data_IF_171844544095
#
_entry.id   IF_171844544095
#
_cell.length_a   1.000
_cell.length_b   1.000
_cell.length_c   1.000
_cell.angle_alpha   90.00
_cell.angle_beta   90.00
_cell.angle_gamma   90.00
#
_symmetry.space_group_name_H-M   'P 1'
#
loop_
_entity.id
_entity.type
_entity.pdbx_description
1 polymer ?
#
# COMPACT_ATOMS: atom_id res chain seq x y z
N UNK A 1 17.32 1.35 -18.05
CA UNK A 1 17.38 -0.35 -18.26
C UNK A 1 15.83 -0.45 -18.11
N UNK A 2 15.28 -0.71 -19.53
CA UNK A 2 13.79 -1.91 -19.06
C UNK A 2 14.71 -3.39 -19.23
N UNK A 3 15.16 -3.69 -17.58
CA UNK A 3 14.88 -5.20 -17.58
C UNK A 3 13.62 -6.14 -18.57
N UNK A 4 14.51 -6.98 -19.17
CA UNK A 4 13.42 -7.59 -19.84
C UNK A 4 12.03 -8.41 -18.77
N UNK A 5 10.92 -7.44 -19.20
CA UNK A 5 9.59 -7.97 -18.03
C UNK A 5 8.92 -9.36 -18.36
N UNK A 6 9.66 -10.45 -19.56
CA UNK A 6 9.35 -10.81 -20.26
C UNK A 6 9.42 -12.10 -18.73
N UNK A 7 10.37 -12.27 -18.47
CA UNK A 7 10.86 -13.47 -17.48
C UNK A 7 10.30 -13.14 -16.26
N UNK A 8 9.32 -11.62 -15.63
CA UNK A 8 9.32 -11.63 -14.21
C UNK A 8 8.17 -12.86 -13.55
N UNK A 9 8.57 -13.63 -13.06
CA UNK A 9 7.27 -14.33 -12.06
C UNK A 9 7.32 -13.57 -10.90
N UNK A 10 5.98 -14.63 -10.07
CA UNK A 10 5.65 -14.63 -8.46
C UNK A 10 5.79 -15.91 -8.32
N UNK A 11 6.38 -16.33 -7.09
CA UNK A 11 6.58 -17.66 -6.42
C UNK A 11 6.37 -17.20 -5.08
N UNK A 12 5.43 -18.17 -4.67
CA UNK A 12 5.40 -18.13 -3.16
C UNK A 12 6.24 -19.08 -2.51
N UNK A 13 6.80 -17.89 -1.21
CA UNK A 13 8.08 -18.81 -1.04
C UNK A 13 8.10 -19.78 0.28
N UNK A 14 7.28 -18.93 0.93
CA UNK A 14 7.16 -18.95 3.03
C UNK A 14 6.06 -18.26 3.60
N UNK A 15 5.16 -18.87 4.52
CA UNK A 15 3.75 -18.04 5.06
C UNK A 15 4.55 -17.95 6.18
N UNK A 16 4.13 -16.91 7.36
CA UNK A 16 4.36 -16.88 8.63
C UNK A 16 3.51 -15.71 9.08
N UNK A 17 3.40 -16.32 10.68
CA UNK A 17 2.46 -14.97 11.12
C UNK A 17 2.85 -14.27 11.47
N UNK A 18 2.32 -12.81 11.98
CA UNK A 18 2.90 -11.81 12.11
C UNK A 18 1.79 -11.56 13.50
N UNK A 19 0.67 -11.76 13.50
CA UNK A 19 -0.30 -11.82 14.36
C UNK A 19 0.05 -12.03 15.71
N UNK A 20 0.16 -10.87 16.94
CA UNK A 20 0.38 -10.92 17.91
C UNK A 20 -0.73 -9.96 18.95
N UNK A 21 -1.64 -11.27 19.20
CA UNK A 21 -2.45 -10.56 19.90
C UNK A 21 -2.68 -9.99 21.01
N UNK A 22 -1.44 -10.68 22.11
CA UNK A 22 -1.21 -9.86 23.29
C UNK A 22 -0.37 -8.57 23.55
N UNK A 23 -0.08 -7.97 22.21
CA UNK A 23 0.48 -6.87 21.79
C UNK A 23 -0.17 -6.07 21.05
N UNK A 24 -1.43 -6.61 20.60
CA UNK A 24 -2.57 -5.52 20.37
C UNK A 24 -2.25 -5.87 18.08
N UNK A 25 -1.11 -6.44 17.72
CA UNK A 25 -1.16 -6.68 16.52
C UNK A 25 -2.46 -7.82 15.69
N UNK A 26 -3.62 -7.09 16.18
CA UNK A 26 -4.32 -8.49 15.73
C UNK A 26 -4.57 -8.81 13.93
N UNK A 27 -4.68 -7.42 13.43
CA UNK A 27 -5.45 -7.11 12.09
C UNK A 27 -3.92 -6.36 11.78
N UNK A 28 -2.73 -7.23 10.70
CA UNK A 28 -2.00 -6.38 10.06
C UNK A 28 -2.38 -6.07 8.69
N UNK A 29 -2.40 -4.77 8.35
CA UNK A 29 -2.57 -4.23 7.17
C UNK A 29 -1.29 -3.64 6.19
N UNK A 30 -0.95 -2.97 6.41
CA UNK A 30 0.12 -2.64 5.56
C UNK A 30 1.54 -2.47 5.99
N UNK A 31 2.09 -3.32 5.42
CA UNK A 31 4.03 -3.47 5.53
C UNK A 31 5.06 -2.99 4.60
N UNK A 32 6.40 -2.71 5.36
CA UNK A 32 7.14 -2.00 5.07
C UNK A 32 8.58 -3.01 5.21
N UNK A 33 9.37 -2.75 4.54
CA UNK A 33 10.69 -3.33 4.89
C UNK A 33 11.28 -1.97 5.28
N UNK A 34 12.50 -2.11 6.57
CA UNK A 34 13.18 -0.87 7.23
C UNK A 34 14.33 -0.68 6.16
N UNK A 35 14.99 -0.01 6.55
CA UNK A 35 15.81 1.05 5.94
C UNK A 35 17.08 0.18 5.74
N UNK A 36 17.72 -0.37 6.85
CA UNK A 36 18.48 -1.19 6.72
C UNK A 36 18.35 -2.48 6.21
N UNK A 37 16.84 -3.17 6.19
CA UNK A 37 16.41 -4.50 5.39
C UNK A 37 16.53 -5.07 6.33
N UNK A 38 16.68 -5.24 7.92
CA UNK A 38 16.33 -6.49 8.69
C UNK A 38 15.39 -6.82 9.45
N UNK A 39 14.74 -5.68 9.59
CA UNK A 39 12.73 -6.09 9.93
C UNK A 39 12.10 -5.10 9.15
N UNK A 40 10.91 -5.32 9.39
CA UNK A 40 9.81 -4.87 8.66
C UNK A 40 8.66 -3.98 9.90
N UNK A 41 8.07 -2.90 9.28
CA UNK A 41 7.25 -2.46 9.76
C UNK A 41 5.97 -2.33 9.58
N UNK A 42 4.86 -2.49 10.20
CA UNK A 42 4.12 -3.01 10.47
C UNK A 42 2.61 -1.92 11.24
N UNK A 43 1.26 -1.73 10.25
CA UNK A 43 0.39 -1.17 10.93
C UNK A 43 -0.94 -1.96 10.91
N UNK A 44 -1.92 -2.16 11.65
CA UNK A 44 -2.78 -2.53 12.35
C UNK A 44 -4.30 -2.09 12.12
N UNK A 45 -5.23 -2.27 11.26
CA UNK A 45 -6.27 -1.76 11.08
C UNK A 45 -7.05 -1.29 12.56
N UNK A 46 -7.01 -1.88 13.39
CA UNK A 46 -8.06 -2.17 15.27
C UNK A 46 -6.82 -1.88 15.55
N UNK A 47 -5.68 -1.20 15.55
CA UNK A 47 -4.77 -0.23 16.47
C UNK A 47 -4.19 0.70 15.95
N UNK A 48 -4.04 1.86 16.64
CA UNK A 48 -2.93 3.24 16.31
C UNK A 48 -1.83 3.10 17.37
N UNK A 49 -1.28 1.63 16.29
CA UNK A 49 0.57 1.25 17.21
C UNK A 49 0.71 1.09 15.56
N UNK A 50 2.58 1.42 15.21
CA UNK A 50 2.77 0.90 14.07
C UNK A 50 3.87 0.01 15.08
N UNK A 51 4.11 -1.67 14.34
CA UNK A 51 4.78 -2.27 15.14
C UNK A 51 6.25 -2.61 14.42
N UNK A 52 7.30 -2.76 14.81
CA UNK A 52 8.38 -4.10 14.35
C UNK A 52 8.31 -5.15 14.54
N UNK A 53 8.34 -5.99 13.30
CA UNK A 53 9.26 -7.50 13.64
C UNK A 53 9.78 -7.66 12.47
N UNK A 54 10.82 -8.82 12.81
CA UNK A 54 11.42 -9.07 12.17
C UNK A 54 11.05 -10.36 11.05
N UNK A 55 12.25 -10.69 10.03
CA UNK A 55 12.04 -11.44 9.23
C UNK A 55 11.82 -12.65 9.68
N UNK A 56 11.71 -13.24 10.30
CA UNK A 56 10.94 -14.69 11.00
C UNK A 56 9.69 -14.28 11.73
N UNK A 57 8.97 -12.97 11.67
CA UNK A 57 7.61 -12.34 11.81
C UNK A 57 7.49 -12.52 13.19
N UNK A 58 8.74 -12.42 14.19
CA UNK A 58 9.18 -12.15 15.38
C UNK A 58 8.64 -11.05 15.89
N UNK A 59 8.03 -10.39 17.21
CA UNK A 59 7.45 -8.77 16.97
C UNK A 59 8.70 -8.68 17.88
N UNK A 60 9.32 -7.11 17.52
CA UNK A 60 10.63 -6.54 18.51
C UNK A 60 10.10 -5.74 19.46
N UNK A 61 9.58 -6.37 20.45
CA UNK A 61 8.63 -5.85 21.54
C UNK A 61 9.02 -4.95 22.27
N UNK A 62 10.14 -3.84 22.06
CA UNK A 62 10.67 -2.35 22.83
C UNK A 62 10.52 -1.29 21.50
N UNK A 63 9.34 -1.49 20.19
CA UNK A 63 9.73 -0.40 19.25
C UNK A 63 8.11 -0.72 18.58
N UNK A 64 7.24 -0.09 19.43
CA UNK A 64 5.80 0.51 18.90
C UNK A 64 5.60 2.15 19.10
N UNK A 65 5.11 3.11 17.74
CA UNK A 65 5.12 3.80 17.77
C UNK A 65 3.43 4.34 18.24
N UNK A 66 3.15 4.48 18.59
CA UNK A 66 1.58 5.27 19.41
C UNK A 66 1.30 6.60 18.67
N UNK A 67 0.19 6.50 17.14
CA UNK A 67 0.01 7.22 16.44
C UNK A 67 -2.02 8.09 17.08
N UNK A 68 -2.55 8.82 16.84
CA UNK A 68 -3.54 9.10 17.15
C UNK A 68 -4.77 8.89 16.21
N UNK A 69 -4.46 8.62 15.30
CA UNK A 69 -5.07 8.05 14.04
C UNK A 69 -5.32 6.38 14.39
N UNK A 70 -6.49 5.93 14.13
CA UNK A 70 -7.29 4.65 13.79
C UNK A 70 -7.12 4.11 12.52
N UNK A 71 -7.59 3.06 12.15
CA UNK A 71 -7.91 2.55 11.02
C UNK A 71 -7.17 2.64 10.01
N UNK A 72 -5.53 2.30 10.47
CA UNK A 72 -4.60 2.47 9.86
C UNK A 72 -4.17 1.13 8.96
N UNK A 73 -4.26 1.59 7.31
CA UNK A 73 -4.01 0.58 6.26
C UNK A 73 -2.31 0.38 5.22
N UNK A 74 -2.20 1.82 5.16
CA UNK A 74 -0.93 2.14 4.17
C UNK A 74 0.58 2.48 5.19
N UNK A 75 1.57 1.60 4.82
CA UNK A 75 2.53 2.20 5.49
C UNK A 75 3.96 2.27 4.45
N UNK A 76 4.45 3.39 4.11
CA UNK A 76 5.89 3.32 3.79
C UNK A 76 7.42 3.59 4.32
N UNK A 77 8.52 4.02 3.77
CA UNK A 77 9.87 4.72 4.17
C UNK A 77 9.86 5.52 3.14
N UNK A 78 10.78 6.47 2.99
CA UNK A 78 11.24 6.92 2.34
C UNK A 78 12.77 7.04 1.93
N UNK A 79 13.42 7.03 1.50
CA UNK A 79 14.99 7.28 1.22
C UNK A 79 15.90 8.34 2.68
N UNK A 80 15.48 8.79 2.87
CA UNK A 80 15.49 9.70 4.50
C UNK A 80 15.73 8.85 5.75
N UNK A 81 14.28 8.01 5.69
CA UNK A 81 14.17 7.29 6.78
C UNK A 81 12.87 7.70 7.40
N UNK A 82 12.22 8.49 6.86
CA UNK A 82 11.05 9.05 7.30
C UNK A 82 9.69 7.92 7.03
N UNK A 83 9.06 7.68 7.90
CA UNK A 83 7.68 6.66 8.00
C UNK A 83 6.43 7.55 7.27
N UNK A 84 5.81 6.98 6.77
CA UNK A 84 4.70 7.58 6.41
C UNK A 84 3.67 6.80 6.64
N UNK A 85 2.67 6.49 7.08
CA UNK A 85 1.69 5.74 7.66
C UNK A 85 0.35 6.55 7.18
N UNK A 86 -0.47 5.61 6.08
CA UNK A 86 -1.97 6.03 5.93
C UNK A 86 -3.53 6.01 6.94
N UNK A 87 -4.62 6.40 7.40
CA UNK A 87 -5.50 5.59 7.72
C UNK A 87 -6.88 6.03 6.70
N UNK A 88 -7.86 5.09 6.81
CA UNK A 88 -8.79 4.65 5.79
C UNK A 88 -9.61 5.86 6.08
N UNK A 89 -10.40 5.58 7.00
CA UNK A 89 -11.19 6.47 7.14
C UNK A 89 -11.66 8.28 7.57
N UNK A 90 -10.22 8.36 7.69
CA UNK A 90 -9.78 9.74 8.24
C UNK A 90 -9.39 10.40 6.93
N UNK A 91 -9.09 9.50 5.89
CA UNK A 91 -7.69 10.22 5.09
C UNK A 91 -7.12 10.90 5.30
N UNK A 92 -6.26 10.11 5.92
CA UNK A 92 -5.03 11.39 7.13
C UNK A 92 -3.92 11.05 6.60
N UNK A 93 -2.42 11.70 6.20
CA UNK A 93 -0.99 10.73 5.91
C UNK A 93 -0.34 11.19 7.54
N UNK A 94 0.17 10.84 8.32
CA UNK A 94 1.07 10.76 9.69
C UNK A 94 2.70 10.58 8.63
N UNK A 95 3.79 11.86 9.11
CA UNK A 95 5.13 11.54 8.91
C UNK A 95 5.60 11.46 10.34
N UNK A 96 6.41 10.38 10.20
CA UNK A 96 7.57 10.17 11.49
C UNK A 96 8.39 9.90 11.55
N UNK A 97 9.61 10.52 12.13
CA UNK A 97 10.80 10.66 11.99
C UNK A 97 11.73 10.24 13.66
N UNK A 98 12.38 8.99 13.70
CA UNK A 98 12.84 8.61 14.95
C UNK A 98 11.73 7.99 15.65
N UNK A 99 10.61 8.15 15.34
CA UNK A 99 9.61 6.99 16.30
C UNK A 99 8.59 8.41 17.29
N UNK A 100 9.27 9.71 16.46
CA UNK A 100 8.16 10.73 16.71
C UNK A 100 7.69 11.21 15.41
N UNK A 101 6.02 11.75 15.95
CA UNK A 101 5.19 12.34 14.86
C UNK A 101 5.39 13.19 14.48
N UNK A 102 5.98 13.95 13.31
CA UNK A 102 6.62 15.04 12.83
C UNK A 102 5.42 16.08 12.14
N UNK A 103 4.53 15.36 11.50
CA UNK A 103 3.42 15.67 11.17
C UNK A 103 2.23 15.06 10.51
N UNK A 104 0.86 15.33 10.94
CA UNK A 104 -0.31 14.95 10.70
C UNK A 104 -1.50 15.54 9.63
N UNK A 105 -1.81 15.49 8.53
CA UNK A 105 -1.97 15.82 7.08
C UNK A 105 -3.18 14.99 6.62
N UNK A 106 -4.77 15.80 7.02
CA UNK A 106 -5.97 15.34 6.03
C UNK A 106 -5.37 15.69 4.36
N UNK A 107 -6.10 14.90 3.96
CA UNK A 107 -5.61 14.80 2.25
C UNK A 107 -6.96 16.47 1.62
N UNK A 108 -7.98 16.38 2.38
CA UNK A 108 -8.86 17.45 2.30
C UNK A 108 -7.96 18.82 2.28
N UNK A 109 -7.12 19.29 3.53
CA UNK A 109 -6.58 20.01 3.31
C UNK A 109 -5.35 20.00 2.78
N UNK A 110 -4.82 19.90 1.60
CA UNK A 110 -4.03 19.47 1.13
C UNK A 110 -4.42 20.63 -0.58
N UNK A 111 -3.39 21.69 -0.75
CA UNK A 111 -3.71 22.61 -2.31
C UNK A 111 -4.23 21.25 -3.21
N UNK A 112 -4.63 21.73 -3.91
CA UNK A 112 -5.68 20.77 -5.19
C UNK A 112 -6.37 19.49 -5.03
N UNK A 113 -7.06 19.47 -3.38
CA UNK A 113 -8.14 18.48 -3.19
C UNK A 113 -9.14 18.73 -4.06
N UNK A 114 -9.43 20.05 -4.19
CA UNK A 114 -10.91 20.16 -5.48
C UNK A 114 -10.59 19.31 -6.56
N UNK A 115 -9.66 18.89 -7.23
CA UNK A 115 -9.47 18.07 -8.31
C UNK A 115 -10.08 16.92 -7.95
N UNK A 116 -9.43 16.44 -6.65
CA UNK A 116 -10.40 14.93 -6.02
C UNK A 116 -11.34 14.60 -5.52
N UNK A 117 -11.85 15.80 -4.99
CA UNK A 117 -12.87 16.00 -3.80
C UNK A 117 -14.02 15.31 -3.88
N UNK A 118 -14.80 14.68 -5.16
CA UNK A 118 -15.46 14.06 -5.95
C UNK A 118 -15.74 12.45 -5.88
N UNK A 119 -14.70 12.07 -5.55
CA UNK A 119 -13.65 10.69 -5.05
C UNK A 119 -13.54 10.56 -3.52
N UNK A 120 -13.44 11.42 -2.95
CA UNK A 120 -13.92 11.07 -1.16
C UNK A 120 -15.11 11.56 -0.65
N UNK A 121 -15.47 12.74 -0.64
CA UNK A 121 -16.97 12.67 -0.10
C UNK A 121 -17.86 12.35 -0.19
N UNK A 122 -18.37 11.02 -1.27
CA UNK A 122 -19.64 10.63 -0.96
C UNK A 122 -18.84 9.55 0.20
N UNK A 123 -20.70 9.50 0.34
CA UNK A 123 -21.11 8.71 1.38
C UNK A 123 -20.64 7.26 1.94
N UNK A 124 -19.94 6.44 0.51
CA UNK A 124 -19.70 4.96 0.39
C UNK A 124 -18.22 4.93 0.10
N UNK A 125 -17.51 6.34 0.06
CA UNK A 125 -16.21 5.89 -0.90
C UNK A 125 -14.74 5.28 -0.02
N UNK A 126 -14.76 4.49 -0.48
CA UNK A 126 -13.52 3.51 0.73
C UNK A 126 -11.97 4.84 0.56
N UNK A 127 -11.11 4.38 1.59
CA UNK A 127 -10.16 5.65 1.67
C UNK A 127 -8.91 5.24 1.57
N UNK A 128 -7.86 5.65 1.90
CA UNK A 128 -6.63 5.34 1.62
C UNK A 128 -6.58 3.76 2.03
N UNK A 129 -5.29 3.65 1.07
CA UNK A 129 -5.49 2.23 1.53
C UNK A 129 -3.76 1.59 1.83
N UNK A 130 -3.19 2.31 0.88
CA UNK A 130 -1.85 2.50 0.26
C UNK A 130 -0.98 3.21 0.25
N UNK A 131 0.23 3.51 0.22
CA UNK A 131 1.26 4.57 0.16
C UNK A 131 2.45 4.24 -0.11
N UNK A 132 3.51 5.02 -1.28
CA UNK A 132 4.60 4.38 -1.43
C UNK A 132 5.62 5.85 -1.56
N UNK A 133 6.79 5.94 -1.30
CA UNK A 133 7.68 6.89 -1.78
C UNK A 133 8.70 6.74 -2.82
N UNK A 134 8.58 8.00 -3.37
CA UNK A 134 9.47 7.42 -4.57
C UNK A 134 10.00 8.90 -5.13
N UNK A 135 11.17 9.13 -4.89
CA UNK A 135 11.62 10.53 -5.15
C UNK A 135 11.20 11.53 -4.25
N UNK A 136 10.69 12.67 -4.65
CA UNK A 136 10.33 14.00 -4.14
C UNK A 136 8.84 13.78 -3.80
N UNK A 137 8.46 12.69 -4.11
CA UNK A 137 6.93 12.71 -4.24
C UNK A 137 6.31 11.51 -3.20
N UNK A 138 5.21 11.35 -2.83
CA UNK A 138 4.39 10.68 -2.24
C UNK A 138 3.39 9.87 -3.16
N UNK A 139 2.65 8.35 -2.93
CA UNK A 139 1.74 7.96 -4.07
C UNK A 139 0.88 7.06 -3.26
N UNK A 140 -0.49 8.09 -2.95
CA UNK A 140 -1.08 7.50 -2.27
C UNK A 140 -1.99 6.46 -3.18
N UNK A 141 -2.52 5.14 -2.64
CA UNK A 141 -3.85 4.33 -2.95
C UNK A 141 -4.61 4.53 -2.33
N UNK A 142 -5.86 4.88 -3.24
CA UNK A 142 -7.28 4.73 -2.65
C UNK A 142 -8.37 3.45 -3.22
N UNK A 143 -8.94 2.72 -2.51
CA UNK A 143 -9.24 1.35 -2.59
C UNK A 143 -10.52 1.05 -3.93
N UNK A 144 -11.46 1.95 -3.67
CA UNK A 144 -12.44 1.63 -4.98
C UNK A 144 -12.88 2.88 -4.55
N UNK A 145 -14.64 2.85 -5.68
CA UNK A 145 -15.30 3.51 -5.76
C UNK A 145 -14.66 4.99 -6.09
N UNK A 146 -13.96 5.19 -7.09
CA UNK A 146 -13.33 4.70 -7.84
C UNK A 146 -11.82 4.25 -7.35
N UNK A 147 -11.34 3.31 -7.51
CA UNK A 147 -9.79 3.45 -7.34
C UNK A 147 -8.91 4.40 -8.02
N UNK A 148 -8.02 5.14 -7.02
CA UNK A 148 -7.10 5.86 -7.57
C UNK A 148 -5.71 6.01 -6.81
N UNK A 149 -4.73 6.46 -7.70
CA UNK A 149 -3.23 6.81 -7.37
C UNK A 149 -2.89 7.93 -7.77
N UNK A 150 -3.09 8.40 -6.45
CA UNK A 150 -3.03 10.36 -6.16
C UNK A 150 -1.09 10.55 -5.59
N UNK A 151 -0.95 11.19 -6.67
CA UNK A 151 0.36 11.99 -6.48
C UNK A 151 0.53 13.31 -5.09
N UNK A 152 1.35 12.65 -4.41
CA UNK A 152 1.28 13.94 -3.47
C UNK A 152 3.13 14.77 -3.14
N UNK A 153 2.87 15.95 -2.68
CA UNK A 153 4.28 16.21 -2.15
C UNK A 153 4.66 15.81 -0.70
N UNK A 154 5.85 15.68 -0.24
CA UNK A 154 6.32 14.98 0.87
C UNK A 154 6.61 15.79 1.93
N UNK A 155 6.46 17.03 1.54
CA UNK A 155 5.97 18.18 2.33
C UNK A 155 3.67 17.91 3.25
N UNK A 156 3.64 17.51 2.46
CA UNK A 156 1.93 16.75 2.85
C UNK A 156 1.20 18.50 2.12
N UNK A 157 1.86 19.23 1.64
CA UNK A 157 1.04 20.44 1.15
C UNK A 157 0.40 20.46 0.24
N UNK A 158 0.57 19.79 -0.70
CA UNK A 158 0.22 20.05 -2.44
C UNK A 158 -0.43 18.56 -2.55
N UNK A 159 -1.30 18.28 -3.39
CA UNK A 159 -1.84 17.29 -4.71
C UNK A 159 -1.00 17.59 -6.02
N UNK A 160 -0.24 16.89 -6.68
CA UNK A 160 0.30 16.85 -7.45
C UNK A 160 -0.59 16.31 -8.81
N UNK A 161 -0.28 15.30 -9.03
CA UNK A 161 -1.72 14.97 -9.82
C UNK A 161 -2.08 13.40 -9.26
N UNK A 162 -2.86 12.64 -10.41
CA UNK A 162 -4.06 11.96 -9.89
C UNK A 162 -4.14 10.95 -11.05
N UNK A 163 -4.38 9.69 -10.85
CA UNK A 163 -4.99 8.71 -12.22
C UNK A 163 -6.08 7.85 -11.62
N UNK A 164 -6.97 7.72 -12.21
CA UNK A 164 -7.97 6.25 -12.06
C UNK A 164 -7.27 5.27 -12.44
N UNK A 165 -7.34 4.31 -11.55
CA UNK A 165 -7.21 2.47 -11.96
C UNK A 165 -8.49 1.93 -12.42
N UNK A 166 -8.71 1.53 -13.50
CA UNK A 166 -9.16 0.46 -13.99
C UNK A 166 -9.32 -0.04 -15.56
N UNK A 167 -9.88 -0.72 -15.75
CA UNK A 167 -9.71 -1.77 -16.99
C UNK A 167 -8.81 -1.08 -18.05
N UNK A 168 -9.45 0.21 -18.64
CA UNK A 168 -8.56 1.10 -19.38
C UNK A 168 -6.87 1.09 -19.49
N UNK A 169 -6.76 0.84 -17.96
CA UNK A 169 -5.15 1.12 -18.25
C UNK A 169 -4.87 -0.34 -17.74
N UNK A 170 -5.58 -1.34 -18.04
CA UNK A 170 -5.16 -2.75 -17.37
C UNK A 170 -5.39 -3.75 -16.62
N UNK A 171 -5.73 -2.61 -15.16
CA UNK A 171 -6.39 -3.74 -13.91
C UNK A 171 -7.57 -4.36 -14.75
N UNK A 172 -7.49 -5.65 -14.78
CA UNK A 172 -8.39 -6.66 -15.21
C UNK A 172 -8.02 -7.77 -14.65
N UNK A 173 -9.52 -8.11 -14.41
CA UNK A 173 -9.26 -9.57 -13.62
C UNK A 173 -9.45 -10.88 -14.92
N UNK A 174 -8.08 -11.28 -15.57
CA UNK A 174 -8.51 -12.20 -16.86
C UNK A 174 -9.29 -13.52 -16.51
N UNK A 175 -9.27 -13.84 -15.34
CA UNK A 175 -9.80 -15.45 -14.72
C UNK A 175 -11.53 -14.98 -14.51
N UNK A 176 -11.72 -13.65 -13.86
CA UNK A 176 -13.24 -13.83 -13.36
C UNK A 176 -13.62 -12.49 -14.43
N UNK A 177 -14.86 -12.43 -15.55
CA UNK A 177 -15.34 -11.18 -15.92
C UNK A 177 -16.54 -10.65 -14.87
N UNK A 178 -16.24 -9.61 -14.67
CA UNK A 178 -16.92 -8.49 -14.21
C UNK A 178 -17.30 -8.33 -12.67
N UNK A 179 -15.61 -8.94 -12.11
CA UNK A 179 -15.65 -8.41 -10.84
C UNK A 179 -14.83 -7.37 -10.40
N UNK A 180 -15.53 -6.26 -9.84
CA UNK A 180 -15.06 -5.37 -9.12
C UNK A 180 -13.72 -5.55 -8.80
N UNK A 181 -12.78 -4.65 -9.12
CA UNK A 181 -11.55 -4.71 -8.23
C UNK A 181 -11.52 -3.86 -7.47
N UNK A 182 -10.64 -4.38 -6.24
CA UNK A 182 -10.52 -3.01 -5.36
C UNK A 182 -8.52 -2.87 -5.29
N UNK A 183 -8.11 -2.50 -4.56
CA UNK A 183 -6.65 -2.08 -4.39
C UNK A 183 -6.30 -1.92 -2.96
N UNK A 184 -5.56 -3.14 -2.76
CA UNK A 184 -5.29 -3.27 -1.26
C UNK A 184 -3.92 -3.22 -0.46
N UNK A 185 -2.91 -2.84 -1.34
CA UNK A 185 -1.81 -2.58 -1.50
C UNK A 185 -0.39 -1.78 -2.32
N UNK A 186 0.75 -1.20 -2.08
CA UNK A 186 1.35 -0.28 -3.23
C UNK A 186 2.54 -0.46 -2.81
N UNK A 187 3.83 -0.76 -3.44
CA UNK A 187 5.14 -0.70 -3.37
C UNK A 187 5.96 -0.37 -4.75
N UNK A 188 6.64 0.36 -4.21
CA UNK A 188 7.65 1.02 -5.98
C UNK A 188 8.94 -0.70 -6.44
N UNK A 189 8.26 -1.07 -7.59
CA UNK A 189 9.25 -1.53 -8.35
C UNK A 189 10.74 -1.15 -8.80
N UNK A 190 10.61 -0.17 -8.94
CA UNK A 190 12.21 0.11 -9.26
C UNK A 190 12.00 1.75 -8.65
N UNK A 191 13.56 2.01 -8.32
CA UNK A 191 14.36 3.04 -8.29
C UNK A 191 14.40 4.01 -9.19
N UNK A 192 14.54 4.08 -10.72
CA UNK A 192 14.98 4.44 -11.75
C UNK A 192 13.96 5.30 -12.06
N UNK A 193 12.21 4.39 -11.93
CA UNK A 193 11.39 4.75 -13.34
C UNK A 193 9.98 4.61 -12.13
N UNK A 194 9.17 5.17 -12.48
CA UNK A 194 7.07 5.15 -11.56
C UNK A 194 6.98 3.57 -12.38
N UNK A 195 7.40 2.97 -11.66
CA UNK A 195 6.72 1.10 -11.78
C UNK A 195 6.40 0.75 -10.38
N UNK A 196 5.02 0.39 -9.85
CA UNK A 196 4.16 0.48 -8.51
C UNK A 196 4.34 -1.10 -9.12
N UNK A 197 4.46 -2.20 -7.65
CA UNK A 197 3.08 -3.32 -7.52
C UNK A 197 1.67 -2.88 -6.81
N UNK A 198 1.06 -3.30 -7.03
CA UNK A 198 -0.37 -2.65 -6.55
C UNK A 198 -0.91 -3.83 -6.65
N UNK A 199 -1.17 -4.35 -5.73
CA UNK A 199 -1.76 -5.53 -4.72
C UNK A 199 -3.65 -5.34 -4.51
N UNK A 200 -4.39 -6.66 -5.71
CA UNK A 200 -5.72 -6.44 -5.22
C UNK A 200 -6.50 -8.20 -4.50
N UNK A 201 -6.78 -7.50 -3.33
CA UNK A 201 -7.78 -8.77 -2.84
C UNK A 201 -8.91 -9.76 -3.56
N UNK A 202 -9.59 -8.72 -4.17
CA UNK A 202 -10.97 -9.26 -5.27
C UNK A 202 -10.22 -9.65 -5.99
N UNK A 203 -9.24 -9.12 -6.85
CA UNK A 203 -8.68 -9.94 -7.83
C UNK A 203 -7.88 -11.13 -7.87
N UNK A 204 -7.35 -10.97 -6.51
CA UNK A 204 -6.34 -12.05 -5.92
C UNK A 204 -5.21 -12.36 -6.87
N UNK A 205 -4.67 -10.70 -6.96
CA UNK A 205 -3.38 -10.56 -8.04
C UNK A 205 -2.74 -8.87 -7.90
N UNK A 206 -1.43 -9.34 -8.19
CA UNK A 206 -0.19 -8.26 -8.01
C UNK A 206 -0.79 -7.26 -8.99
N UNK A 207 -0.32 -6.12 -9.36
CA UNK A 207 -0.19 -5.49 -11.37
C UNK A 207 0.79 -4.86 -11.17
N UNK A 208 2.14 -5.00 -12.19
CA UNK A 208 2.77 -3.97 -12.25
C UNK A 208 2.48 -3.14 -13.26
N UNK A 209 2.52 -1.83 -12.82
CA UNK A 209 1.94 -0.69 -13.27
C UNK A 209 3.04 -0.10 -13.94
N UNK A 210 2.93 0.66 -15.00
CA UNK A 210 4.18 1.81 -15.40
C UNK A 210 2.87 3.42 -15.07
N UNK A 211 3.22 3.60 -14.00
CA UNK A 211 2.30 5.23 -14.27
C UNK A 211 2.64 6.10 -15.30
N UNK A 212 4.28 6.07 -15.82
CA UNK A 212 3.89 7.02 -17.25
C UNK A 212 3.83 6.75 -18.25
N UNK A 213 3.77 5.31 -17.94
CA UNK A 213 3.04 4.95 -19.41
C UNK A 213 0.75 4.83 -19.24
N UNK A 214 0.77 4.85 -18.08
CA UNK A 214 -0.75 4.84 -17.96
C UNK A 214 -0.98 3.34 -18.30
N UNK A 215 -0.27 2.18 -17.74
CA UNK A 215 -0.55 0.95 -18.18
C UNK A 215 0.20 -0.40 -17.33
N UNK A 216 -0.75 -1.04 -16.42
CA UNK A 216 0.18 -2.35 -16.23
C UNK A 216 0.48 -2.87 -17.37
N UNK A 217 1.64 -3.60 -17.05
CA UNK A 217 2.93 -4.09 -17.76
C UNK A 217 2.34 -5.48 -17.62
N UNK A 218 1.87 -6.29 -16.57
CA UNK A 218 1.76 -7.32 -16.45
C UNK A 218 1.17 -7.74 -15.05
N UNK A 219 0.57 -8.58 -15.15
CA UNK A 219 -0.31 -8.92 -13.62
C UNK A 219 0.18 -10.37 -13.34
N UNK A 220 0.08 -10.92 -12.06
CA UNK A 220 0.29 -12.38 -11.22
C UNK A 220 -0.63 -12.79 -10.43
N UNK A 221 -1.34 -14.09 -10.32
CA UNK A 221 -2.40 -14.44 -9.81
C UNK A 221 -1.54 -14.16 -8.14
N UNK A 222 -2.10 -14.24 -7.11
CA UNK A 222 -2.16 -14.48 -5.76
C UNK A 222 -2.29 -16.20 -5.57
N UNK A 223 -1.38 -16.93 -6.01
CA UNK A 223 -1.68 -18.34 -5.67
C UNK A 223 -0.12 -19.13 -5.83
N UNK A 224 -0.63 -19.96 -5.13
CA UNK A 224 0.60 -21.33 -4.46
C UNK A 224 0.27 -22.54 -4.88
N UNK A 225 1.07 -23.54 -5.04
CA UNK A 225 0.67 -25.26 -5.34
C UNK A 225 1.48 -25.76 -4.16
N UNK A 226 0.71 -26.20 -3.22
CA UNK A 226 1.24 -27.75 -2.27
C UNK A 226 0.57 -28.68 -2.54
N UNK A 227 1.41 -29.80 -2.51
CA UNK A 227 1.26 -31.14 -2.57
C UNK A 227 0.47 -31.17 -4.10
N UNK A 228 -0.09 -30.79 -5.27
CA UNK A 228 -0.47 -30.71 -6.46
C UNK A 228 -1.45 -30.15 -6.25
N UNK A 229 -1.81 -29.63 -5.24
CA UNK A 229 -2.93 -28.55 -5.18
C UNK A 229 -3.17 -27.25 -4.80
N UNK A 230 -3.53 -26.64 -6.44
CA UNK A 230 -3.68 -24.88 -6.18
C UNK A 230 -4.67 -24.33 -4.89
N UNK A 231 -3.92 -23.57 -4.60
CA UNK A 231 -4.23 -22.37 -3.31
C UNK A 231 -4.24 -21.29 -3.80
N UNK A 232 -5.31 -20.72 -3.56
CA UNK A 232 -5.55 -18.85 -3.41
C UNK A 232 -5.40 -18.22 -1.88
N UNK A 233 -4.72 -17.39 -2.36
CA UNK A 233 -4.19 -16.00 -1.01
C UNK A 233 -5.04 -15.34 -1.06
N UNK A 234 -6.14 -15.34 0.31
CA UNK A 234 -7.35 -14.47 0.21
C UNK A 234 -6.77 -12.84 1.29
N UNK A 235 -7.37 -12.38 1.23
CA UNK A 235 -7.46 -11.22 2.40
C UNK A 235 -5.63 -10.74 2.01
N UNK A 236 -5.31 -10.80 0.37
CA UNK A 236 -4.26 -9.87 -0.13
C UNK A 236 -4.00 -7.86 0.29
N UNK A 237 -3.52 -8.19 1.51
CA UNK A 237 -3.46 -6.78 2.12
C UNK A 237 -1.81 -6.33 1.98
N UNK A 238 -1.33 -5.08 1.87
CA UNK A 238 0.26 -4.59 1.86
C UNK A 238 1.10 -4.54 0.83
#
# INVERSE_FOLDING_TARGET
MTSDLSNLNLMYLKRMSIKYKSAGLNEPSGIVLTKDKDALWVVSDDKKNIFQVDLNGNLKGDVTIEIEDDDLEGITIDDQGVLYAVSEDKNTIVAITNGQINKTRKIKSMKGYGHIAKYFDKHDSKGLEGITSYQESLFLLKEDAPGLLVEISKDLEKIKSHKRLNEKNGFVDDDIKNKKIDYSGICLYSTSSKIFLIVSDKAKRVFLYDLDKDKVLKSFSLAYTKNGEYREIIKAEG
#
